data_IF_948103460707
#
_entry.id   IF_948103460707
#
_cell.length_a   1.000
_cell.length_b   1.000
_cell.length_c   1.000
_cell.angle_alpha   90.00
_cell.angle_beta   90.00
_cell.angle_gamma   90.00
#
_symmetry.space_group_name_H-M   'P 1'
#
loop_
_entity.id
_entity.type
_entity.pdbx_description
1 polymer ?
#
# COMPACT_ATOMS: atom_id res chain seq x y z
N UNK A 1 -32.17 -28.17 36.55
CA UNK A 1 -32.44 -27.91 35.35
C UNK A 1 -32.19 -25.93 35.59
N UNK A 2 -30.74 -25.89 35.24
CA UNK A 2 -30.48 -24.40 34.92
C UNK A 2 -30.82 -23.57 33.46
N UNK A 3 -31.56 -23.03 33.72
CA UNK A 3 -31.56 -22.07 32.84
C UNK A 3 -30.70 -21.06 32.58
N UNK A 4 -29.77 -20.87 31.38
CA UNK A 4 -28.83 -20.00 30.86
C UNK A 4 -28.91 -18.74 30.11
N UNK A 5 -29.05 -17.84 30.85
CA UNK A 5 -29.79 -15.98 29.99
C UNK A 5 -29.09 -16.49 29.09
N UNK A 6 -29.66 -16.11 28.05
CA UNK A 6 -29.05 -15.59 26.61
C UNK A 6 -28.65 -14.02 26.74
N UNK A 7 -27.34 -13.39 26.56
CA UNK A 7 -26.58 -12.58 26.95
C UNK A 7 -26.84 -11.72 25.25
N UNK A 8 -27.71 -11.00 25.58
CA UNK A 8 -28.27 -10.21 24.34
C UNK A 8 -26.72 -9.43 23.97
N UNK A 9 -26.46 -9.31 21.92
CA UNK A 9 -25.32 -8.97 21.83
C UNK A 9 -25.52 -7.48 21.21
N UNK A 10 -24.47 -6.52 21.72
CA UNK A 10 -24.96 -5.16 21.42
C UNK A 10 -25.40 -5.07 19.59
N UNK A 11 -26.50 -4.59 19.45
CA UNK A 11 -27.21 -3.87 18.45
C UNK A 11 -25.84 -2.77 17.44
N UNK A 12 -25.43 -3.83 16.48
CA UNK A 12 -24.44 -2.95 15.75
C UNK A 12 -25.16 -1.58 15.68
N UNK A 13 -23.84 -0.19 15.22
CA UNK A 13 -24.63 0.93 15.07
C UNK A 13 -24.97 0.85 13.56
N UNK A 14 -26.08 1.54 13.29
CA UNK A 14 -26.43 1.90 12.27
C UNK A 14 -25.45 2.28 11.19
N UNK A 15 -25.02 1.81 10.17
CA UNK A 15 -23.90 2.53 9.15
C UNK A 15 -24.77 3.83 8.10
N UNK A 16 -23.88 4.36 7.93
CA UNK A 16 -24.14 6.12 7.22
C UNK A 16 -24.19 5.33 5.81
N UNK A 17 -25.70 6.21 5.57
CA UNK A 17 -26.43 6.02 3.95
C UNK A 17 -24.93 5.54 3.24
N UNK A 18 -24.94 4.80 2.56
CA UNK A 18 -24.06 4.47 1.26
C UNK A 18 -24.05 5.47 0.00
N UNK A 19 -22.81 6.26 -0.08
CA UNK A 19 -22.93 7.36 -1.29
C UNK A 19 -22.12 6.22 -2.06
N UNK A 20 -23.29 6.74 -3.50
CA UNK A 20 -22.47 6.06 -4.67
C UNK A 20 -21.42 6.83 -5.14
N UNK A 21 -20.35 5.88 -5.68
CA UNK A 21 -19.61 6.40 -6.56
C UNK A 21 -19.54 7.83 -7.51
N UNK A 22 -18.66 8.69 -7.65
CA UNK A 22 -19.01 10.38 -8.40
C UNK A 22 -17.60 9.91 -9.70
N UNK A 23 -18.22 9.77 -11.23
CA UNK A 23 -17.43 10.67 -11.63
C UNK A 23 -17.42 11.78 -12.06
N UNK A 24 -16.13 12.68 -12.50
CA UNK A 24 -16.33 13.88 -13.18
C UNK A 24 -16.40 14.13 -14.37
N UNK A 25 -17.09 15.00 -15.34
CA UNK A 25 -17.66 14.88 -17.02
C UNK A 25 -15.73 14.67 -17.02
N UNK A 26 -16.01 13.91 -17.80
CA UNK A 26 -14.80 13.65 -18.80
C UNK A 26 -13.71 12.65 -18.27
N UNK A 27 -14.24 12.41 -17.19
CA UNK A 27 -13.53 10.49 -16.71
C UNK A 27 -14.34 9.66 -17.33
N UNK A 28 -13.11 8.85 -17.70
CA UNK A 28 -13.78 7.56 -18.52
C UNK A 28 -13.74 6.15 -17.63
N UNK A 29 -14.83 5.78 -17.17
CA UNK A 29 -14.80 4.45 -15.99
C UNK A 29 -15.67 3.65 -17.11
N UNK A 30 -14.90 2.48 -17.02
CA UNK A 30 -15.29 0.90 -17.65
C UNK A 30 -17.07 1.06 -17.28
N UNK A 31 -17.75 0.52 -17.82
CA UNK A 31 -19.14 -0.15 -17.31
C UNK A 31 -18.97 -1.44 -16.44
N UNK A 32 -17.75 -2.23 -16.96
CA UNK A 32 -17.49 -3.53 -16.39
C UNK A 32 -15.89 -3.32 -15.07
N UNK A 33 -16.24 -1.86 -14.67
CA UNK A 33 -15.46 -1.87 -13.79
C UNK A 33 -16.40 -1.86 -12.38
N UNK A 34 -15.58 -2.24 -11.03
CA UNK A 34 -16.29 -1.95 -9.88
C UNK A 34 -15.77 -1.11 -8.85
N UNK A 35 -16.68 -0.19 -8.57
CA UNK A 35 -16.23 1.17 -7.81
C UNK A 35 -17.02 1.22 -6.73
N UNK A 36 -16.46 1.33 -5.34
CA UNK A 36 -17.23 1.41 -4.40
C UNK A 36 -17.36 2.94 -3.83
N UNK A 37 -18.16 2.49 -3.13
CA UNK A 37 -19.20 3.83 -2.63
C UNK A 37 -18.39 4.78 -1.93
N UNK A 38 -18.67 5.89 -2.03
CA UNK A 38 -17.66 7.43 -1.72
C UNK A 38 -16.42 7.54 -2.60
N UNK A 39 -16.61 6.74 -3.97
CA UNK A 39 -15.32 7.24 -4.39
C UNK A 39 -15.23 8.27 -5.39
N UNK A 40 -14.30 8.80 -5.29
CA UNK A 40 -14.52 9.94 -6.70
C UNK A 40 -13.42 9.93 -7.61
N UNK A 41 -13.51 9.78 -9.07
CA UNK A 41 -13.09 9.72 -10.12
C UNK A 41 -12.90 11.16 -11.39
N UNK A 42 -11.89 12.13 -11.04
CA UNK A 42 -11.42 13.11 -11.24
C UNK A 42 -11.52 13.00 -13.11
N UNK A 43 -11.00 14.46 -13.42
CA UNK A 43 -11.29 14.56 -15.07
C UNK A 43 -10.13 13.72 -15.74
N UNK A 44 -10.18 13.27 -16.82
CA UNK A 44 -9.24 12.91 -17.71
C UNK A 44 -8.80 11.26 -16.87
N UNK A 45 -9.15 10.64 -15.98
CA UNK A 45 -8.89 9.74 -15.60
C UNK A 45 -9.54 8.59 -16.38
N UNK A 46 -8.86 7.32 -16.03
CA UNK A 46 -9.27 6.02 -16.98
C UNK A 46 -9.33 4.88 -15.82
N UNK A 47 -10.42 3.99 -15.76
CA UNK A 47 -10.75 3.07 -14.86
C UNK A 47 -11.13 2.23 -16.19
N UNK A 48 -10.20 0.99 -16.04
CA UNK A 48 -10.31 0.41 -17.53
C UNK A 48 -11.14 -1.14 -16.81
N UNK A 49 -11.61 -1.58 -17.72
CA UNK A 49 -12.65 -3.11 -17.57
C UNK A 49 -12.25 -3.77 -16.62
N UNK A 50 -12.67 -4.43 -16.20
CA UNK A 50 -12.83 -5.56 -14.74
C UNK A 50 -12.05 -5.07 -13.38
N UNK A 51 -11.15 -3.65 -13.57
CA UNK A 51 -10.59 -2.98 -12.52
C UNK A 51 -11.94 -2.98 -11.43
N UNK A 52 -11.24 -3.37 -9.52
CA UNK A 52 -11.82 -3.58 -8.73
C UNK A 52 -11.29 -2.31 -8.04
N UNK A 53 -12.06 -1.23 -7.53
CA UNK A 53 -11.69 0.08 -6.69
C UNK A 53 -12.87 0.05 -4.79
N UNK A 54 -12.04 -0.19 -4.32
CA UNK A 54 -12.84 -0.11 -3.21
C UNK A 54 -13.48 1.14 -3.04
N UNK A 55 -14.31 1.32 -1.39
CA UNK A 55 -14.96 2.33 -0.94
C UNK A 55 -14.16 3.88 -0.92
N UNK A 56 -14.58 4.65 -0.79
CA UNK A 56 -13.53 6.15 -0.05
C UNK A 56 -12.36 6.23 -1.02
N UNK A 57 -12.06 5.99 -1.96
CA UNK A 57 -10.78 5.81 -2.89
C UNK A 57 -10.81 7.61 -4.01
N UNK A 58 -9.14 8.34 -3.98
CA UNK A 58 -9.79 9.52 -4.70
C UNK A 58 -8.73 8.78 -5.98
N UNK A 59 -9.42 8.96 -6.91
CA UNK A 59 -8.64 9.26 -8.16
C UNK A 59 -8.66 10.15 -9.03
N UNK A 60 -7.31 10.42 -8.98
CA UNK A 60 -6.89 11.85 -9.21
C UNK A 60 -7.16 12.49 -11.08
N UNK A 61 -6.87 13.42 -10.99
CA UNK A 61 -6.87 13.72 -12.36
C UNK A 61 -5.84 13.05 -13.76
N UNK A 62 -6.32 12.42 -14.85
CA UNK A 62 -5.67 11.88 -15.58
C UNK A 62 -4.78 10.67 -15.32
N UNK A 63 -4.90 9.91 -14.00
CA UNK A 63 -5.28 8.72 -13.51
C UNK A 63 -5.60 7.46 -14.45
N UNK A 64 -4.17 6.42 -14.34
CA UNK A 64 -4.56 5.72 -15.30
C UNK A 64 -4.87 4.14 -14.07
N UNK A 65 -5.67 3.73 -14.49
CA UNK A 65 -5.65 2.26 -13.64
C UNK A 65 -6.23 0.93 -14.75
N UNK A 66 -5.17 0.48 -14.84
CA UNK A 66 -5.41 -0.42 -15.59
C UNK A 66 -6.34 -2.12 -15.72
N UNK A 67 -6.33 -2.76 -16.48
CA UNK A 67 -7.60 -3.47 -16.84
C UNK A 67 -7.55 -4.44 -15.52
N UNK A 68 -8.28 -4.99 -14.91
CA UNK A 68 -8.19 -6.16 -14.03
C UNK A 68 -7.54 -5.49 -12.27
N UNK A 69 -6.94 -4.06 -12.95
CA UNK A 69 -6.34 -3.59 -11.17
C UNK A 69 -7.01 -3.95 -10.19
N UNK A 70 -6.66 -4.32 -9.48
CA UNK A 70 -7.57 -4.14 -7.57
C UNK A 70 -6.46 -2.77 -6.99
N UNK A 71 -7.95 -2.37 -6.37
CA UNK A 71 -7.37 -1.51 -5.35
C UNK A 71 -8.08 -1.42 -4.27
N UNK A 72 -7.75 -1.50 -3.24
CA UNK A 72 -8.35 -1.45 -1.88
C UNK A 72 -9.39 -0.18 -1.61
N UNK A 73 -9.69 0.11 -0.11
CA UNK A 73 -10.65 1.62 0.38
C UNK A 73 -9.63 2.20 0.78
N UNK A 74 -10.29 3.46 0.92
CA UNK A 74 -9.25 4.64 1.08
C UNK A 74 -8.34 4.80 0.65
N UNK A 75 -8.05 4.65 -0.58
CA UNK A 75 -6.79 4.92 -1.44
C UNK A 75 -6.56 6.22 -2.15
N UNK A 76 -5.82 6.80 -2.02
CA UNK A 76 -5.55 7.75 -2.96
C UNK A 76 -4.51 7.61 -4.05
N UNK A 77 -5.31 8.17 -5.29
CA UNK A 77 -4.28 7.72 -6.77
C UNK A 77 -4.42 9.37 -7.19
N UNK A 78 -3.32 10.17 -7.07
CA UNK A 78 -2.87 10.75 -7.33
C UNK A 78 -3.11 11.31 -9.00
N UNK A 79 -2.85 12.41 -9.50
CA UNK A 79 -3.46 12.90 -10.48
C UNK A 79 -1.84 12.44 -11.38
N UNK A 80 -2.02 11.99 -12.62
CA UNK A 80 -0.95 10.96 -13.97
C UNK A 80 -0.40 10.20 -13.13
N UNK A 81 -0.74 9.12 -12.02
CA UNK A 81 -0.44 8.20 -11.98
C UNK A 81 -0.75 7.17 -12.74
N UNK A 82 -0.16 6.17 -13.22
CA UNK A 82 0.07 5.22 -14.16
C UNK A 82 -0.03 3.59 -13.08
N UNK A 83 -0.70 2.77 -13.13
CA UNK A 83 -1.25 1.74 -12.19
C UNK A 83 -1.45 0.50 -13.15
N UNK A 84 -0.52 0.03 -14.26
CA UNK A 84 -0.74 -1.01 -14.84
C UNK A 84 -0.71 -2.43 -14.28
N UNK A 85 -1.58 -3.13 -15.03
CA UNK A 85 -2.09 -4.76 -14.82
C UNK A 85 -0.94 -5.81 -14.37
N UNK A 86 -0.81 -6.51 -13.79
CA UNK A 86 -2.10 -7.11 -12.83
C UNK A 86 -1.93 -6.78 -11.41
N UNK A 87 -1.28 -4.88 -11.19
CA UNK A 87 -0.94 -4.40 -9.78
C UNK A 87 -2.20 -4.71 -8.86
N UNK A 88 -1.61 -4.46 -7.58
CA UNK A 88 -2.53 -5.10 -6.40
C UNK A 88 -2.32 -3.90 -5.52
N UNK A 89 -3.45 -3.02 -4.91
CA UNK A 89 -2.96 -1.99 -3.76
C UNK A 89 -4.15 -2.62 -2.57
N UNK A 90 -3.36 -2.92 -1.45
CA UNK A 90 -4.59 -2.46 -0.52
C UNK A 90 -5.09 -1.44 0.26
N UNK A 91 -5.55 -1.50 1.44
CA UNK A 91 -6.16 -0.46 1.96
C UNK A 91 -5.69 0.73 2.12
N UNK A 92 -5.89 1.88 2.25
CA UNK A 92 -5.26 3.20 2.78
C UNK A 92 -3.79 3.14 2.12
N UNK A 93 -3.51 2.26 0.69
CA UNK A 93 -2.42 2.90 -0.08
C UNK A 93 -2.34 4.88 -0.78
N UNK A 94 -1.28 5.32 -0.53
CA UNK A 94 -1.33 6.51 -0.84
C UNK A 94 -0.37 6.86 -2.47
N UNK A 95 -0.46 6.68 -3.20
CA UNK A 95 0.13 6.44 -4.64
C UNK A 95 0.26 8.02 -5.09
N UNK A 96 1.47 8.66 -4.64
CA UNK A 96 1.77 10.17 -5.25
C UNK A 96 1.86 10.44 -6.72
N UNK A 97 1.46 12.14 -7.01
CA UNK A 97 1.52 12.64 -8.60
C UNK A 97 2.54 11.88 -9.63
N UNK A 98 2.10 11.20 -10.68
CA UNK A 98 2.73 10.81 -11.59
C UNK A 98 3.89 9.58 -11.17
N UNK A 99 3.34 8.44 -10.29
CA UNK A 99 3.93 7.09 -10.03
C UNK A 99 3.22 6.52 -10.65
N UNK A 100 4.56 5.72 -11.31
CA UNK A 100 4.34 4.64 -12.30
C UNK A 100 4.68 2.78 -11.78
N UNK A 101 3.15 2.18 -11.99
CA UNK A 101 3.73 0.84 -11.12
C UNK A 101 3.53 0.13 -12.64
N UNK A 102 4.96 -0.63 -13.61
CA UNK A 102 5.28 -1.10 -14.37
C UNK A 102 4.71 -2.94 -14.47
N UNK A 103 4.41 -3.23 -15.16
CA UNK A 103 3.98 -4.65 -15.27
C UNK A 103 4.67 -5.93 -16.37
N UNK A 104 6.37 -5.37 -16.68
CA UNK A 104 6.85 -6.55 -17.92
C UNK A 104 8.37 -6.17 -17.02
N UNK A 105 9.26 -7.01 -17.13
CA UNK A 105 10.33 -7.33 -16.61
C UNK A 105 11.07 -6.84 -17.95
N UNK A 106 11.34 -6.91 -18.68
CA UNK A 106 12.08 -6.90 -20.03
C UNK A 106 11.23 -6.04 -21.32
N UNK A 107 10.68 -4.98 -21.59
CA UNK A 107 9.34 -5.04 -22.42
C UNK A 107 10.65 -4.54 -23.79
N UNK A 108 9.84 -5.13 -24.75
CA UNK A 108 10.43 -4.92 -26.71
C UNK A 108 9.17 -4.93 -27.24
N UNK A 109 9.05 -3.63 -28.32
CA UNK A 109 7.78 -3.87 -29.46
C UNK A 109 8.01 -5.03 -30.31
N UNK A 110 9.04 -5.68 -30.46
CA UNK A 110 9.09 -6.60 -31.14
C UNK A 110 9.52 -8.39 -30.75
N UNK A 111 9.58 -8.68 -31.20
CA UNK A 111 10.68 -9.92 -31.19
C UNK A 111 11.57 -10.31 -32.08
N UNK A 112 12.84 -11.05 -31.29
CA UNK A 112 13.83 -10.88 -32.33
C UNK A 112 14.20 -11.09 -33.67
N UNK A 113 13.02 -11.41 -34.39
CA UNK A 113 13.16 -11.37 -35.58
C UNK A 113 12.59 -10.27 -36.49
N UNK A 114 11.90 -9.45 -35.44
CA UNK A 114 11.21 -8.12 -35.97
C UNK A 114 9.88 -8.38 -36.10
N UNK A 115 9.15 -9.00 -36.06
CA UNK A 115 8.04 -9.05 -35.90
C UNK A 115 7.08 -8.39 -34.43
N UNK A 116 6.02 -7.82 -34.61
CA UNK A 116 5.13 -7.11 -33.90
C UNK A 116 4.58 -7.98 -32.61
N UNK A 117 5.22 -7.16 -31.64
CA UNK A 117 4.35 -8.00 -29.78
C UNK A 117 3.19 -7.60 -30.22
N UNK A 118 2.25 -8.33 -29.23
CA UNK A 118 0.85 -8.49 -29.07
C UNK A 118 0.71 -8.63 -27.42
N UNK A 119 -0.69 -8.12 -27.22
CA UNK A 119 -0.72 -8.39 -25.69
C UNK A 119 -0.51 -9.72 -25.44
N UNK A 120 -1.00 -10.33 -26.00
CA UNK A 120 -0.46 -12.53 -25.74
C UNK A 120 0.68 -12.69 -25.52
N UNK A 121 1.42 -11.63 -25.87
CA UNK A 121 3.19 -12.36 -26.23
C UNK A 121 3.93 -11.63 -24.68
N UNK A 122 2.84 -11.32 -23.88
CA UNK A 122 3.81 -11.41 -22.32
C UNK A 122 2.78 -11.99 -21.41
N UNK A 123 3.97 -12.33 -20.11
CA UNK A 123 3.63 -12.50 -18.97
C UNK A 123 3.79 -11.07 -17.91
N UNK A 124 3.04 -10.82 -17.81
CA UNK A 124 2.41 -9.72 -17.23
C UNK A 124 2.34 -10.02 -15.45
N UNK A 125 3.54 -8.92 -15.40
CA UNK A 125 4.05 -9.16 -13.66
C UNK A 125 3.80 -8.12 -13.09
N UNK A 126 2.49 -8.13 -11.54
CA UNK A 126 2.28 -6.76 -11.02
C UNK A 126 3.09 -6.26 -9.84
N UNK A 127 2.81 -5.05 -9.78
CA UNK A 127 3.73 -4.33 -8.38
C UNK A 127 2.68 -4.92 -7.26
N UNK A 128 2.63 -5.27 -5.94
CA UNK A 128 1.90 -5.21 -5.01
C UNK A 128 2.08 -4.28 -4.16
N UNK A 129 1.43 -3.84 -3.26
CA UNK A 129 1.50 -2.63 -2.49
C UNK A 129 0.64 -2.95 -1.03
N UNK A 130 0.95 -2.57 -0.23
CA UNK A 130 0.51 -3.35 0.95
C UNK A 130 -0.15 -2.44 2.32
N UNK A 131 -1.18 -2.67 2.82
CA UNK A 131 -1.88 -1.42 3.66
C UNK A 131 -1.07 -0.42 3.79
N UNK A 132 -1.65 0.61 4.06
CA UNK A 132 -1.06 2.05 4.40
C UNK A 132 0.36 2.82 3.49
N UNK A 133 0.98 2.22 2.75
CA UNK A 133 1.95 2.34 2.07
C UNK A 133 1.98 3.52 1.52
N UNK A 134 2.87 4.29 1.18
CA UNK A 134 2.93 5.75 0.52
C UNK A 134 4.20 5.47 -0.54
N UNK A 135 4.26 5.66 -1.91
CA UNK A 135 4.54 5.90 -2.71
C UNK A 135 4.57 7.74 -3.54
N UNK A 136 6.02 8.10 -2.90
CA UNK A 136 6.30 9.12 -3.31
C UNK A 136 6.01 10.07 -4.73
N UNK A 137 5.75 11.01 -5.07
CA UNK A 137 5.63 11.66 -6.43
C UNK A 137 6.71 11.24 -7.24
N UNK A 138 6.44 10.64 -8.69
CA UNK A 138 7.32 10.32 -9.85
C UNK A 138 8.17 9.41 -9.31
N UNK A 139 7.76 8.40 -8.51
CA UNK A 139 8.36 7.28 -8.03
C UNK A 139 7.93 6.49 -9.24
N UNK A 140 8.99 5.25 -9.48
CA UNK A 140 8.74 4.13 -10.73
C UNK A 140 8.87 2.57 -9.91
N UNK A 141 8.09 1.80 -9.81
CA UNK A 141 8.64 0.94 -8.98
C UNK A 141 8.35 -0.79 -10.18
N UNK A 142 9.52 -0.59 -10.70
CA UNK A 142 10.09 -2.27 -11.32
C UNK A 142 9.30 -3.01 -11.29
N UNK A 143 8.39 -4.05 -11.84
CA UNK A 143 7.52 -5.05 -11.66
C UNK A 143 8.77 -6.61 -11.89
N UNK A 144 8.31 -7.97 -11.21
CA UNK A 144 7.71 -7.77 -9.77
C UNK A 144 8.25 -7.30 -9.04
N UNK A 145 7.83 -6.66 -8.14
CA UNK A 145 7.93 -5.61 -6.54
C UNK A 145 7.03 -5.80 -5.31
N UNK A 146 7.13 -6.16 -4.92
CA UNK A 146 6.55 -5.86 -3.29
C UNK A 146 6.36 -4.78 -2.31
N UNK A 147 5.58 -4.11 -2.20
CA UNK A 147 5.78 -2.93 -1.13
C UNK A 147 5.25 -2.97 -0.06
N UNK A 148 5.65 -2.94 1.05
CA UNK A 148 4.97 -3.59 2.71
C UNK A 148 4.20 -2.46 3.08
N UNK A 149 3.71 -2.71 4.14
CA UNK A 149 2.74 -2.07 5.16
C UNK A 149 3.60 -0.97 5.49
N UNK A 150 2.55 -0.08 5.34
CA UNK A 150 3.38 1.40 5.84
C UNK A 150 4.50 1.51 5.14
N UNK A 151 5.38 0.71 4.46
CA UNK A 151 6.32 1.77 3.86
C UNK A 151 6.42 3.07 3.13
N UNK A 152 7.49 3.60 2.64
CA UNK A 152 7.60 5.07 2.74
C UNK A 152 8.55 5.07 1.27
N UNK A 153 8.39 4.90 0.12
CA UNK A 153 9.04 5.20 -1.05
C UNK A 153 9.08 6.67 -1.54
N UNK A 154 10.21 7.34 -1.55
CA UNK A 154 10.49 8.63 -1.79
C UNK A 154 9.59 9.45 -2.87
N UNK A 155 10.20 10.50 -3.02
CA UNK A 155 9.63 11.40 -4.49
C UNK A 155 11.11 10.67 -5.43
N UNK A 156 10.49 10.45 -6.37
CA UNK A 156 11.44 10.28 -7.90
C UNK A 156 12.09 8.96 -7.20
N UNK A 157 11.92 8.05 -6.40
CA UNK A 157 12.91 7.01 -6.23
C UNK A 157 12.41 5.89 -7.25
N UNK A 158 13.35 4.91 -7.11
CA UNK A 158 13.16 3.45 -8.37
C UNK A 158 13.41 2.44 -7.81
N UNK A 159 12.38 2.09 -7.05
CA UNK A 159 12.21 0.57 -7.18
C UNK A 159 12.45 -0.88 -7.63
N UNK A 160 13.19 -1.17 -7.49
CA UNK A 160 13.91 -2.38 -7.89
C UNK A 160 14.11 -3.90 -7.40
N UNK A 161 13.48 -3.76 -6.34
CA UNK A 161 13.32 -4.80 -5.41
C UNK A 161 12.17 -4.66 -4.08
N UNK A 162 11.95 -5.67 -3.60
CA UNK A 162 10.74 -5.89 -2.17
C UNK A 162 11.35 -4.57 -1.27
N UNK A 163 10.45 -3.80 -0.89
CA UNK A 163 10.34 -2.71 0.50
C UNK A 163 9.97 -3.69 1.48
N UNK A 164 10.35 -3.63 2.37
CA UNK A 164 9.52 -4.11 3.71
C UNK A 164 9.04 -3.52 4.50
N UNK A 165 8.08 -3.45 5.54
CA UNK A 165 6.97 -3.23 5.53
C UNK A 165 7.73 -1.96 6.73
N UNK A 166 7.33 -0.90 6.92
CA UNK A 166 7.51 0.27 7.07
C UNK A 166 9.26 0.94 6.73
N UNK A 167 9.65 0.16 5.86
CA UNK A 167 11.25 1.20 5.32
C UNK A 167 10.74 2.16 4.96
N UNK A 168 11.46 3.04 4.97
CA UNK A 168 11.93 4.60 4.12
C UNK A 168 12.82 3.85 3.42
N UNK A 169 12.63 4.04 2.22
CA UNK A 169 13.90 3.82 0.84
C UNK A 169 14.10 5.27 -0.08
N UNK A 170 14.94 5.22 -0.55
CA UNK A 170 15.20 6.90 -1.56
C UNK A 170 16.18 5.87 -2.85
N UNK A 171 16.20 7.43 -3.24
CA UNK A 171 17.03 6.99 -4.65
C UNK A 171 16.64 5.84 -5.84
N UNK A 172 17.82 5.82 -6.90
CA UNK A 172 17.91 5.14 -8.07
C UNK A 172 18.89 4.25 -8.01
N UNK A 173 19.03 3.00 -7.44
CA UNK A 173 18.05 2.18 -7.16
C UNK A 173 17.76 2.45 -6.03
N UNK A 174 16.29 2.63 -5.54
CA UNK A 174 16.23 2.95 -4.10
C UNK A 174 16.58 1.88 -3.28
N UNK A 175 17.24 2.41 -1.92
CA UNK A 175 17.71 2.01 -1.23
C UNK A 175 16.77 2.11 0.61
N UNK A 176 17.24 1.36 1.35
CA UNK A 176 16.35 1.80 2.51
C UNK A 176 17.56 2.60 3.52
N UNK A 177 17.01 3.67 3.77
CA UNK A 177 17.88 4.91 4.89
C UNK A 177 17.06 4.85 6.45
N UNK A 178 16.10 4.12 6.95
CA UNK A 178 16.10 3.98 7.72
C UNK A 178 14.14 3.54 7.91
N UNK A 179 13.24 4.05 9.05
CA UNK A 179 12.08 3.40 9.11
C UNK A 179 11.20 4.27 9.17
N UNK A 180 9.92 4.17 8.83
CA UNK A 180 8.37 5.30 8.80
C UNK A 180 7.86 4.76 10.03
N UNK A 181 7.28 5.49 10.90
CA UNK A 181 5.77 4.72 11.42
C UNK A 181 4.69 5.31 10.52
N UNK A 182 3.54 4.80 11.53
CA UNK A 182 1.92 4.77 10.91
C UNK A 182 1.87 6.71 10.44
N UNK A 183 2.59 7.15 11.48
CA UNK A 183 2.05 8.98 11.30
C UNK A 183 2.62 9.66 10.36
N UNK A 184 3.63 8.79 9.35
CA UNK A 184 4.59 9.20 8.15
C UNK A 184 5.98 9.88 8.62
N UNK A 185 6.11 9.42 9.84
CA UNK A 185 7.26 10.20 10.65
C UNK A 185 8.60 9.22 10.58
N UNK A 186 9.56 9.54 10.49
CA UNK A 186 10.99 8.55 10.65
C UNK A 186 10.83 8.57 11.94
N UNK A 187 11.36 7.01 12.36
CA UNK A 187 11.19 6.03 13.75
C UNK A 187 12.60 6.80 14.00
N UNK A 188 12.79 6.97 15.34
CA UNK A 188 14.02 7.51 15.84
C UNK A 188 14.17 6.10 16.76
N UNK A 189 15.38 5.19 16.55
CA UNK A 189 16.15 4.53 17.78
C UNK A 189 16.18 5.09 18.87
N UNK A 190 16.08 3.78 20.23
CA UNK A 190 15.76 4.00 21.31
C UNK A 190 17.26 4.20 21.95
N UNK A 191 17.31 5.06 22.77
CA UNK A 191 18.93 5.66 23.27
C UNK A 191 19.08 3.71 24.05
N UNK A 192 20.53 3.48 24.10
CA UNK A 192 20.95 2.09 24.20
C UNK A 192 19.88 0.58 24.47
N UNK A 193 18.89 0.87 23.32
CA UNK A 193 18.24 -0.47 22.92
C UNK A 193 18.26 -0.38 21.36
N UNK A 194 19.69 -1.27 20.92
CA UNK A 194 19.85 -0.97 19.25
C UNK A 194 18.38 -2.11 19.00
N UNK A 195 17.78 -1.38 17.93
CA UNK A 195 16.82 -2.26 16.94
C UNK A 195 15.65 -2.27 17.59
N UNK A 196 15.20 -1.31 18.38
CA UNK A 196 14.06 -0.63 18.88
C UNK A 196 14.14 0.71 18.80
N UNK A 197 12.92 0.80 18.41
CA UNK A 197 12.26 1.81 17.40
C UNK A 197 10.84 2.88 18.08
N UNK A 198 11.12 4.25 17.95
CA UNK A 198 9.63 4.90 18.22
C UNK A 198 9.55 6.17 17.38
N UNK A 199 8.16 5.78 17.36
CA UNK A 199 7.62 7.11 16.70
C UNK A 199 7.56 8.23 17.33
N UNK A 200 8.40 9.25 16.79
CA UNK A 200 8.58 11.09 18.00
C UNK A 200 7.07 11.32 18.02
N UNK A 201 5.93 11.40 17.20
CA UNK A 201 4.34 11.64 17.27
C UNK A 201 3.42 10.38 18.23
N UNK A 202 3.50 9.46 17.79
CA UNK A 202 2.18 8.53 18.69
C UNK A 202 2.96 7.98 19.55
N UNK A 203 4.12 7.68 20.00
CA UNK A 203 5.18 6.86 20.68
C UNK A 203 4.93 5.79 20.85
N UNK A 204 4.42 4.98 19.81
CA UNK A 204 4.25 3.53 19.47
C UNK A 204 5.75 3.27 18.78
N UNK A 205 6.03 1.92 19.51
CA UNK A 205 7.56 1.32 19.40
C UNK A 205 7.20 -0.08 18.68
N UNK A 206 8.55 -0.27 18.19
CA UNK A 206 8.73 -1.31 17.34
C UNK A 206 10.00 -1.75 17.46
N UNK A 207 10.41 -3.70 16.82
CA UNK A 207 11.43 -3.98 16.94
C UNK A 207 11.57 -4.64 15.84
N UNK A 208 13.19 -4.10 15.49
CA UNK A 208 14.02 -5.12 14.06
C UNK A 208 14.09 -6.55 14.61
N UNK A 209 13.88 -7.05 13.70
CA UNK A 209 14.12 -8.46 13.32
C UNK A 209 15.13 -8.77 12.32
N UNK A 210 15.87 -9.51 12.49
CA UNK A 210 16.90 -10.15 11.82
C UNK A 210 16.80 -11.64 11.11
N UNK A 211 16.12 -11.85 10.02
CA UNK A 211 15.85 -13.23 9.22
C UNK A 211 17.24 -13.48 8.67
N UNK A 212 17.54 -15.12 9.76
CA UNK A 212 18.84 -15.89 9.39
C UNK A 212 20.02 -15.28 9.34
N UNK A 213 20.70 -16.14 10.26
CA UNK A 213 22.13 -15.89 10.95
C UNK A 213 23.31 -16.53 10.18
N UNK A 214 22.76 -16.68 8.40
CA UNK A 214 23.98 -17.50 7.87
C UNK A 214 23.88 -16.91 6.34
N UNK A 215 23.46 -15.69 5.83
CA UNK A 215 23.80 -14.94 4.91
C UNK A 215 23.74 -13.64 4.99
N UNK A 216 24.88 -13.47 4.47
CA UNK A 216 25.41 -11.58 4.48
C UNK A 216 23.70 -10.74 3.77
N UNK A 217 22.86 -11.21 3.59
CA UNK A 217 22.00 -10.38 3.07
C UNK A 217 20.77 -10.40 3.55
N UNK A 218 21.27 -10.77 5.06
CA UNK A 218 19.48 -11.34 6.17
C UNK A 218 18.63 -9.91 5.75
N UNK A 219 17.39 -10.03 5.66
CA UNK A 219 16.11 -9.41 5.62
C UNK A 219 15.95 -9.11 7.09
N UNK A 220 16.26 -7.46 6.72
CA UNK A 220 15.42 -6.82 8.07
C UNK A 220 13.94 -6.21 7.78
N UNK A 221 13.09 -6.72 8.92
CA UNK A 221 12.03 -6.42 8.93
C UNK A 221 12.07 -6.04 10.18
N UNK A 222 10.37 -5.04 10.60
CA UNK A 222 9.95 -4.11 11.65
C UNK A 222 8.72 -4.51 11.92
N UNK A 223 8.90 -5.29 13.56
CA UNK A 223 7.19 -5.59 13.89
C UNK A 223 6.76 -4.83 14.76
N UNK A 224 5.50 -4.33 15.07
CA UNK A 224 4.99 -2.81 16.09
C UNK A 224 5.40 -3.96 17.38
N UNK A 225 5.86 -3.41 18.06
CA UNK A 225 5.98 -3.91 20.05
C UNK A 225 4.84 -3.87 20.55
N UNK A 226 4.56 -5.12 20.72
CA UNK A 226 2.88 -4.38 22.14
C UNK A 226 3.28 -4.09 22.82
N UNK A 227 2.39 -3.32 23.44
CA UNK A 227 2.84 -2.33 24.55
C UNK A 227 2.48 -3.26 25.81
N UNK A 228 3.74 -3.57 26.45
CA UNK A 228 3.69 -4.34 27.78
C UNK A 228 2.55 -3.84 28.52
N UNK A 229 1.22 -4.44 28.92
CA UNK A 229 0.44 -3.93 29.45
C UNK A 229 0.87 -4.03 31.19
N UNK A 230 0.53 -2.84 31.59
CA UNK A 230 1.03 -2.27 32.79
C UNK A 230 0.28 -3.69 33.64
N UNK A 231 0.50 -4.57 34.10
CA UNK A 231 0.29 -5.83 34.90
C UNK A 231 0.16 -4.33 36.61
N UNK A 232 -0.47 -4.31 37.00
CA UNK A 232 -0.81 -4.23 38.43
C UNK A 232 -0.35 -4.65 39.44
N UNK A 233 0.87 -4.58 39.57
CA UNK A 233 0.98 -4.85 40.79
C UNK A 233 0.17 -3.81 42.11
N UNK A 234 -0.82 -4.68 42.25
CA UNK A 234 -1.62 -4.00 43.44
C UNK A 234 -0.86 -4.58 44.60
N UNK A 235 0.37 -4.52 44.76
CA UNK A 235 0.67 -4.46 46.28
C UNK A 235 -0.45 -4.82 47.42
N UNK A 236 -0.35 -5.99 48.68
CA UNK A 236 -0.97 -6.22 49.41
C UNK A 236 -0.86 -5.11 50.85
N UNK A 237 -1.86 -4.39 51.47
CA UNK A 237 -1.73 -4.39 53.03
C UNK A 237 -3.01 -4.22 53.33
N UNK A 238 -3.16 -4.92 54.61
CA UNK A 238 -4.05 -5.22 55.78
C UNK A 238 -5.38 -5.74 55.47
#
# INVERSE_FOLDING_TARGET
MSTIDATAHPASSPQPPRRPFRAMPGAQVSPDAVVGDGTTVWELAQVREGAVLGAECVIGRGAYIGAGVRVGARCKVQNHALLYEPAELADGVFVGPAVVLTNDRAPRAVDPDGALKRAGDWEAVGVTVAEGASLGARAVCVAPVRIGRWAMVAAGAVVTADVPDFALVVGVPARRVGWVGRAGVRLRELPGRAGMWECPVTGERYEEQREGAADASGAVTLRQAVAEGNGGEGDGDE
#
